data_IF_450857434573
#
_entry.id   IF_450857434573
#
_cell.length_a   1.000
_cell.length_b   1.000
_cell.length_c   1.000
_cell.angle_alpha   90.00
_cell.angle_beta   90.00
_cell.angle_gamma   90.00
#
_symmetry.space_group_name_H-M   'P 1'
#
loop_
_entity.id
_entity.type
_entity.pdbx_description
1 polymer ?
#
# COMPACT_ATOMS: atom_id res chain seq x y z
N UNK A 1 -9.69 13.21 -15.42
CA UNK A 1 -8.40 12.37 -15.28
C UNK A 1 -9.62 11.08 -15.25
N UNK A 2 -8.93 10.26 -16.14
CA UNK A 2 -9.04 8.76 -16.41
C UNK A 2 -8.28 7.90 -15.36
N UNK A 3 -8.60 7.63 -14.40
CA UNK A 3 -8.24 6.77 -13.44
C UNK A 3 -8.40 4.89 -13.71
N UNK A 4 -7.46 4.60 -13.74
CA UNK A 4 -7.63 2.89 -13.34
C UNK A 4 -6.89 2.60 -12.44
N UNK A 5 -7.70 1.59 -11.56
CA UNK A 5 -6.64 0.85 -10.37
C UNK A 5 -6.84 -0.76 -10.25
N UNK A 6 -5.82 -0.98 -10.52
CA UNK A 6 -5.63 -2.42 -10.63
C UNK A 6 -5.67 -3.76 -9.46
N UNK A 7 -6.47 -3.91 -9.06
CA UNK A 7 -6.91 -4.98 -7.40
C UNK A 7 -8.35 -3.92 -7.15
N UNK A 8 -9.34 -4.92 -6.47
CA UNK A 8 -10.27 -4.46 -5.59
C UNK A 8 -10.27 -4.93 -4.34
N UNK A 9 -9.44 -4.86 -3.84
CA UNK A 9 -9.15 -5.08 -2.18
C UNK A 9 -9.22 -3.69 -1.58
N UNK A 10 -9.05 -4.00 -0.16
CA UNK A 10 -9.95 -3.04 0.82
C UNK A 10 -9.42 -1.67 0.23
N UNK A 11 -7.86 -1.24 0.09
CA UNK A 11 -7.20 -0.14 -0.37
C UNK A 11 -7.61 -0.07 -1.53
N UNK A 12 -7.56 -0.35 -2.75
CA UNK A 12 -7.97 -0.56 -4.12
C UNK A 12 -9.13 0.32 -3.87
N UNK A 13 -10.08 -0.48 -3.21
CA UNK A 13 -11.47 0.09 -3.35
C UNK A 13 -11.78 1.16 -2.47
N UNK A 14 -10.94 1.46 -1.28
CA UNK A 14 -10.80 2.82 -0.75
C UNK A 14 -10.65 3.98 -1.90
N UNK A 15 -9.25 3.98 -2.22
CA UNK A 15 -8.60 4.34 -3.45
C UNK A 15 -9.26 4.45 -4.47
N UNK A 16 -10.18 4.19 -5.31
CA UNK A 16 -11.62 4.13 -6.04
C UNK A 16 -12.20 5.37 -5.63
N UNK A 17 -12.97 4.94 -4.15
CA UNK A 17 -13.65 6.18 -3.19
C UNK A 17 -12.89 7.53 -3.73
N UNK A 18 -11.89 7.50 -3.43
CA UNK A 18 -11.39 8.34 -2.92
C UNK A 18 -10.85 9.27 -4.23
N UNK A 19 -11.06 8.57 -5.75
CA UNK A 19 -10.52 9.52 -6.66
C UNK A 19 -12.15 9.59 -7.41
N UNK A 20 -13.29 9.11 -7.65
CA UNK A 20 -14.38 9.26 -8.10
C UNK A 20 -15.05 10.17 -7.29
N UNK A 21 -14.84 10.33 -5.63
CA UNK A 21 -15.52 11.53 -4.99
C UNK A 21 -14.27 12.72 -5.20
N UNK A 22 -13.58 12.92 -5.55
CA UNK A 22 -12.77 14.39 -6.06
C UNK A 22 -13.69 15.24 -6.92
N UNK A 23 -13.41 16.19 -6.17
CA UNK A 23 -14.15 17.49 -6.57
C UNK A 23 -13.33 17.91 -8.55
N UNK A 24 -12.65 17.27 -8.98
CA UNK A 24 -12.05 16.64 -10.09
C UNK A 24 -12.92 16.17 -11.14
N UNK A 25 -14.11 15.89 -10.65
CA UNK A 25 -14.73 14.82 -11.52
C UNK A 25 -13.94 13.59 -12.56
N UNK A 26 -13.44 12.92 -11.91
CA UNK A 26 -12.29 11.80 -12.19
C UNK A 26 -13.22 10.81 -12.80
N UNK A 27 -13.06 10.05 -13.71
CA UNK A 27 -14.01 8.98 -14.42
C UNK A 27 -12.32 8.06 -13.50
N UNK A 28 -13.07 6.62 -12.82
CA UNK A 28 -12.37 5.79 -11.89
C UNK A 28 -13.10 4.84 -12.71
N UNK A 29 -12.05 3.60 -13.16
CA UNK A 29 -12.32 1.87 -13.31
C UNK A 29 -11.76 0.82 -12.01
N UNK A 30 -12.37 0.78 -11.39
CA UNK A 30 -11.85 -0.29 -10.45
C UNK A 30 -11.68 -1.62 -10.99
N UNK A 31 -10.93 -2.46 -11.00
CA UNK A 31 -10.14 -3.76 -11.93
C UNK A 31 -10.47 -4.64 -10.41
N UNK A 32 -10.94 -5.79 -10.65
CA UNK A 32 -10.89 -6.72 -10.13
C UNK A 32 -10.47 -8.09 -10.99
N UNK A 33 -9.56 -8.91 -11.09
CA UNK A 33 -9.20 -10.31 -11.37
C UNK A 33 -10.41 -11.15 -11.20
N UNK A 34 -10.73 -11.10 -10.55
CA UNK A 34 -11.81 -12.21 -10.34
C UNK A 34 -13.23 -12.17 -10.59
N UNK A 35 -14.19 -12.78 -12.08
CA UNK A 35 -14.80 -12.05 -12.47
C UNK A 35 -16.07 -12.24 -11.11
N UNK A 36 -16.12 -13.26 -10.23
CA UNK A 36 -17.26 -13.47 -9.10
C UNK A 36 -17.22 -12.22 -8.53
N UNK A 37 -16.18 -11.65 -7.77
CA UNK A 37 -15.80 -10.61 -7.33
C UNK A 37 -16.41 -9.45 -8.16
N UNK A 38 -16.19 -9.25 -9.23
CA UNK A 38 -16.31 -8.38 -9.64
C UNK A 38 -17.88 -8.14 -10.25
N UNK A 39 -18.65 -8.49 -10.67
CA UNK A 39 -19.91 -9.82 -10.40
C UNK A 39 -20.53 -8.61 -9.39
N UNK A 40 -19.86 -9.42 -8.01
CA UNK A 40 -21.03 -8.87 -6.50
C UNK A 40 -20.18 -7.13 -6.60
N UNK A 41 -19.47 -6.84 -6.90
CA UNK A 41 -19.21 -5.32 -6.62
C UNK A 41 -19.86 -4.55 -7.64
N UNK A 42 -20.68 -4.67 -8.69
CA UNK A 42 -21.60 -4.39 -9.90
C UNK A 42 -23.10 -4.21 -9.16
N UNK A 43 -23.01 -5.46 -9.10
CA UNK A 43 -24.56 -6.19 -8.66
C UNK A 43 -25.32 -4.98 -7.26
N UNK A 44 -23.90 -5.37 -6.17
CA UNK A 44 -24.07 -5.08 -4.93
C UNK A 44 -24.13 -3.47 -4.24
N UNK A 45 -22.66 -3.05 -5.54
CA UNK A 45 -22.30 -1.96 -5.41
C UNK A 45 -21.87 -1.34 -3.91
N UNK A 46 -20.98 -2.43 -3.14
CA UNK A 46 -19.93 -2.56 -2.26
C UNK A 46 -19.30 -3.60 -2.47
N UNK A 47 -17.89 -3.70 -1.58
CA UNK A 47 -17.04 -4.43 -1.26
C UNK A 47 -17.74 -5.10 -0.31
N UNK A 48 -18.40 -5.97 -0.07
CA UNK A 48 -18.53 -6.73 1.42
C UNK A 48 -17.67 -7.93 1.55
N UNK A 49 -16.59 -8.10 0.98
CA UNK A 49 -15.26 -8.86 1.22
C UNK A 49 -14.38 -8.28 2.41
N UNK A 50 -14.15 -7.21 1.47
CA UNK A 50 -12.76 -6.01 2.20
C UNK A 50 -12.65 -5.04 2.55
N UNK A 51 -14.09 -4.38 2.00
CA UNK A 51 -14.39 -3.11 2.71
C UNK A 51 -16.03 -2.71 2.94
N UNK A 52 -16.35 -3.82 3.97
CA UNK A 52 -17.85 -3.81 4.46
C UNK A 52 -18.34 -2.49 4.79
N UNK A 53 -19.42 -1.96 4.75
CA UNK A 53 -20.47 -0.82 5.27
C UNK A 53 -19.60 0.53 4.23
N UNK A 54 -19.25 0.19 3.40
CA UNK A 54 -19.33 1.47 2.38
C UNK A 54 -19.75 1.31 0.70
N UNK A 55 -20.39 2.13 0.23
CA UNK A 55 -21.45 1.86 -0.79
C UNK A 55 -20.38 2.58 -2.14
N UNK A 56 -20.62 2.13 -2.99
CA UNK A 56 -19.78 2.10 -4.00
C UNK A 56 -20.11 3.44 -4.97
N UNK A 57 -20.27 4.85 -5.26
CA UNK A 57 -21.12 5.33 -6.47
C UNK A 57 -21.03 4.50 -8.01
N UNK A 58 -22.41 5.02 -8.63
CA UNK A 58 -22.24 4.50 -9.95
C UNK A 58 -20.95 4.85 -10.54
N UNK A 59 -20.76 5.80 -10.62
CA UNK A 59 -19.56 6.50 -11.47
C UNK A 59 -18.11 5.78 -11.24
N UNK A 60 -18.38 5.03 -10.54
CA UNK A 60 -16.89 3.96 -10.83
C UNK A 60 -17.60 2.72 -11.25
N UNK A 61 -16.94 2.71 -12.50
CA UNK A 61 -16.61 1.58 -13.36
C UNK A 61 -16.11 0.40 -12.62
N UNK A 62 -16.93 -1.08 -12.73
CA UNK A 62 -15.94 -2.46 -12.56
C UNK A 62 -15.39 -3.05 -13.54
N UNK A 63 -14.43 -3.37 -13.84
CA UNK A 63 -14.04 -4.24 -15.32
C UNK A 63 -13.32 -5.65 -14.19
N UNK A 64 -13.06 -6.70 -14.94
CA UNK A 64 -12.71 -7.96 -14.64
C UNK A 64 -11.97 -8.66 -15.78
N UNK A 65 -12.08 -7.85 -17.29
CA UNK A 65 -11.12 -7.80 -18.22
C UNK A 65 -9.95 -8.64 -18.32
N UNK A 66 -9.57 -9.33 -18.82
CA UNK A 66 -7.91 -9.56 -18.82
C UNK A 66 -6.63 -8.37 -19.11
N UNK A 67 -5.94 -8.43 -17.64
CA UNK A 67 -5.35 -7.24 -18.29
C UNK A 67 -4.63 -6.54 -19.19
N UNK A 68 -4.52 -7.50 -20.54
CA UNK A 68 -3.75 -7.51 -21.69
C UNK A 68 -4.84 -6.51 -22.08
N UNK A 69 -6.25 -7.12 -22.10
CA UNK A 69 -7.83 -5.87 -22.97
C UNK A 69 -7.93 -5.17 -22.67
N UNK A 70 -7.39 -4.33 -21.15
CA UNK A 70 -7.88 -3.89 -20.56
C UNK A 70 -7.10 -2.46 -20.87
N UNK A 71 -5.71 -2.60 -21.28
CA UNK A 71 -4.70 -1.87 -21.40
C UNK A 71 -4.87 -1.60 -23.01
N UNK A 72 -5.47 -2.32 -23.87
CA UNK A 72 -5.51 -2.03 -25.06
C UNK A 72 -7.12 -1.43 -25.20
N UNK A 73 -7.50 -1.56 -24.42
CA UNK A 73 -9.39 -0.50 -24.47
C UNK A 73 -9.24 0.79 -23.71
N UNK A 74 -7.76 0.99 -22.55
CA UNK A 74 -8.00 2.03 -21.50
C UNK A 74 -6.77 3.24 -22.92
N UNK A 75 -6.86 3.56 -23.83
CA UNK A 75 -5.35 4.01 -24.54
C UNK A 75 -5.21 5.78 -23.76
N UNK A 76 -6.32 6.07 -23.46
CA UNK A 76 -6.56 7.43 -22.61
C UNK A 76 -6.57 7.60 -21.31
N UNK A 77 -5.89 6.44 -20.84
CA UNK A 77 -5.84 6.17 -19.15
C UNK A 77 -4.65 7.24 -18.81
N UNK A 78 -5.07 8.51 -17.91
CA UNK A 78 -3.86 9.22 -17.62
C UNK A 78 -3.35 8.69 -16.31
N UNK A 79 -3.71 7.84 -15.29
CA UNK A 79 -2.95 7.17 -14.19
C UNK A 79 -3.48 5.64 -14.04
N UNK A 80 -2.54 4.92 -14.00
CA UNK A 80 -2.51 3.62 -13.38
C UNK A 80 -2.03 3.21 -12.06
N UNK A 81 -3.03 2.71 -11.29
CA UNK A 81 -2.84 2.72 -9.99
C UNK A 81 -2.68 0.87 -9.99
N UNK A 82 -1.76 0.45 -9.31
CA UNK A 82 -1.41 -1.06 -9.03
C UNK A 82 -2.00 -1.28 -7.61
N UNK A 83 -3.17 -1.51 -7.35
CA UNK A 83 -3.67 -1.97 -5.90
C UNK A 83 -3.53 -3.43 -5.04
N UNK A 84 -2.55 -4.19 -6.20
CA UNK A 84 -2.43 -5.84 -5.93
C UNK A 84 -0.82 -5.80 -4.26
N UNK A 85 -1.51 -6.74 -3.59
CA UNK A 85 -0.64 -7.17 -2.71
C UNK A 85 0.87 -7.60 -3.44
N UNK A 86 2.52 -7.00 -2.89
CA UNK A 86 3.71 -7.31 -3.54
C UNK A 86 3.94 -8.51 -4.40
N UNK A 87 3.31 -9.84 -4.18
CA UNK A 87 3.63 -10.84 -5.29
C UNK A 87 2.85 -10.54 -6.30
N UNK A 88 1.60 -9.61 -6.60
CA UNK A 88 1.36 -9.43 -7.45
C UNK A 88 2.14 -7.69 -9.14
N UNK A 89 2.86 -7.74 -8.27
CA UNK A 89 3.55 -6.49 -8.93
C UNK A 89 4.50 -6.65 -9.77
N UNK A 90 5.59 -7.41 -9.96
CA UNK A 90 6.18 -8.08 -11.12
C UNK A 90 5.30 -8.28 -12.36
N UNK A 91 4.24 -8.88 -12.23
CA UNK A 91 3.21 -9.39 -13.27
C UNK A 91 2.84 -8.28 -13.67
N UNK A 92 1.96 -7.51 -13.05
CA UNK A 92 1.62 -6.44 -13.47
C UNK A 92 2.69 -5.00 -13.99
N UNK A 93 3.65 -4.85 -13.66
CA UNK A 93 4.55 -4.15 -14.67
C UNK A 93 4.95 -4.72 -15.97
N UNK A 94 5.38 -5.85 -16.15
CA UNK A 94 5.43 -6.12 -16.89
C UNK A 94 4.92 -6.70 -18.11
N UNK A 95 3.41 -6.74 -17.78
CA UNK A 95 2.37 -6.53 -18.59
C UNK A 95 1.88 -5.14 -19.23
N UNK A 96 2.41 -3.97 -18.62
CA UNK A 96 2.59 -2.59 -18.48
C UNK A 96 3.67 -2.04 -18.98
N UNK A 97 4.83 -2.92 -19.39
CA UNK A 97 5.70 -2.51 -19.70
C UNK A 97 6.00 -0.83 -21.41
N UNK A 98 5.20 -1.06 -21.84
CA UNK A 98 4.96 0.06 -23.25
C UNK A 98 4.02 0.78 -22.63
N UNK A 99 3.10 1.15 -21.39
CA UNK A 99 2.34 2.62 -21.10
C UNK A 99 3.15 3.23 -21.08
N UNK A 100 2.49 4.95 -21.78
CA UNK A 100 3.58 5.99 -21.51
C UNK A 100 2.71 6.53 -20.22
N UNK A 101 1.43 6.32 -19.73
CA UNK A 101 1.12 7.26 -18.61
C UNK A 101 1.65 6.85 -17.59
N UNK A 102 1.65 7.66 -16.42
CA UNK A 102 2.28 7.81 -14.96
C UNK A 102 1.09 5.77 -14.35
N UNK A 103 2.34 5.76 -13.66
CA UNK A 103 1.84 4.03 -13.39
C UNK A 103 2.29 4.29 -11.41
N UNK A 104 1.30 4.24 -10.42
CA UNK A 104 2.04 3.83 -9.17
C UNK A 104 1.49 2.60 -8.58
N UNK A 105 2.09 2.21 -7.83
CA UNK A 105 1.79 1.00 -7.16
C UNK A 105 1.53 1.71 -4.97
N UNK A 106 0.38 0.36 -4.96
CA UNK A 106 -0.20 1.13 -3.12
C UNK A 106 0.73 -0.27 -2.13
N UNK A 107 1.37 -1.38 -3.28
CA UNK A 107 1.71 -2.64 -2.05
C UNK A 107 2.75 -1.56 -1.47
N UNK A 108 3.21 -2.67 0.16
CA UNK A 108 4.07 -2.26 0.78
C UNK A 108 4.72 -3.47 0.94
N UNK A 109 6.42 -3.70 1.15
CA UNK A 109 7.27 -4.49 1.54
C UNK A 109 7.94 -5.09 0.00
N UNK A 110 8.85 -5.96 0.57
CA UNK A 110 9.76 -6.61 -0.52
C UNK A 110 9.41 -7.71 -1.46
N UNK A 111 9.80 -7.80 -2.39
CA UNK A 111 9.66 -9.36 -3.40
C UNK A 111 10.20 -10.26 -2.49
N UNK A 112 9.36 -11.44 -2.69
CA UNK A 112 9.81 -12.72 -1.84
C UNK A 112 10.85 -13.42 -2.96
N UNK A 113 11.33 -13.90 -2.12
CA UNK A 113 12.63 -14.79 -3.07
C UNK A 113 13.97 -13.77 -3.30
N UNK A 114 13.53 -12.59 -4.16
CA UNK A 114 14.74 -12.22 -4.44
C UNK A 114 14.67 -11.13 -3.42
N UNK A 115 14.13 -10.37 -2.78
CA UNK A 115 14.00 -9.09 -1.62
C UNK A 115 14.71 -8.02 -2.47
N UNK A 116 14.33 -7.49 -3.31
CA UNK A 116 13.81 -6.49 -4.09
C UNK A 116 12.98 -5.87 -3.62
N UNK A 117 12.98 -4.26 -3.57
CA UNK A 117 12.01 -3.17 -3.03
C UNK A 117 11.31 -3.06 -4.75
N UNK A 118 9.43 -2.48 -4.87
CA UNK A 118 8.91 -1.85 -5.84
C UNK A 118 9.54 -1.56 -7.12
N UNK A 119 10.30 -0.67 -6.40
CA UNK A 119 11.22 0.18 -7.74
C UNK A 119 12.26 -0.86 -8.22
N UNK A 120 12.96 -1.27 -7.82
CA UNK A 120 14.03 -2.26 -8.13
C UNK A 120 13.68 -3.74 -9.23
N UNK A 121 11.99 -4.04 -8.68
CA UNK A 121 11.32 -4.93 -9.57
C UNK A 121 11.17 -3.94 -10.38
N UNK A 122 10.15 -2.81 -10.81
CA UNK A 122 9.89 -1.98 -11.84
C UNK A 122 11.13 -1.56 -12.73
N UNK A 123 12.12 -1.15 -12.75
CA UNK A 123 13.57 -1.57 -12.93
C UNK A 123 14.02 -2.34 -13.78
N UNK A 124 14.06 -3.76 -13.53
CA UNK A 124 14.35 -4.96 -14.03
C UNK A 124 13.29 -5.49 -15.09
N UNK A 125 11.66 -5.08 -15.27
CA UNK A 125 10.89 -5.57 -15.88
C UNK A 125 10.24 -4.45 -16.81
N UNK A 126 10.15 -3.09 -16.67
CA UNK A 126 9.57 -2.25 -16.90
C UNK A 126 9.97 -0.86 -16.66
N UNK A 127 11.59 -1.25 -17.16
CA UNK A 127 12.56 0.10 -16.89
C UNK A 127 12.40 1.73 -17.17
N UNK A 128 11.36 1.59 -18.21
CA UNK A 128 10.98 2.74 -19.33
C UNK A 128 9.59 3.70 -18.95
N UNK A 129 9.30 2.27 -17.48
CA UNK A 129 7.87 3.29 -16.96
C UNK A 129 8.07 4.47 -16.20
N UNK A 130 7.37 5.24 -16.48
CA UNK A 130 7.15 6.88 -15.36
C UNK A 130 6.16 6.11 -13.88
N UNK A 131 7.08 5.30 -13.21
CA UNK A 131 6.20 5.49 -11.97
C UNK A 131 7.09 5.39 -11.15
N UNK A 132 5.79 5.37 -9.21
CA UNK A 132 6.22 5.73 -8.18
C UNK A 132 5.39 5.01 -7.28
N UNK A 133 5.38 4.99 -6.02
CA UNK A 133 4.59 4.66 -4.43
C UNK A 133 3.48 5.53 -4.17
N UNK A 134 2.32 5.09 -3.56
CA UNK A 134 1.91 6.49 -2.88
C UNK A 134 1.71 5.64 -1.86
N UNK A 135 1.82 5.89 -0.52
CA UNK A 135 2.40 5.34 0.67
C UNK A 135 1.57 6.46 1.80
N UNK A 136 2.14 6.05 2.86
CA UNK A 136 1.76 7.14 4.46
C UNK A 136 0.56 5.89 5.14
N UNK A 137 0.43 7.06 6.72
CA UNK A 137 -0.57 6.44 7.20
C UNK A 137 -1.87 6.71 6.69
N UNK A 138 -2.33 5.50 6.45
CA UNK A 138 -4.00 5.18 5.91
C UNK A 138 -4.49 3.88 6.30
N UNK A 139 -5.53 3.94 6.80
CA UNK A 139 -6.47 2.72 6.93
C UNK A 139 -7.64 2.91 5.63
N UNK A 140 -7.59 2.11 5.19
CA UNK A 140 -8.99 1.91 4.32
C UNK A 140 -10.11 2.53 4.19
N UNK A 141 -10.71 1.94 5.58
CA UNK A 141 -12.20 2.54 6.16
C UNK A 141 -12.23 3.79 5.95
N UNK A 142 -11.07 4.18 6.85
CA UNK A 142 -11.20 5.62 7.10
C UNK A 142 -10.62 6.55 6.22
N UNK A 143 -9.38 6.12 5.00
CA UNK A 143 -10.19 6.93 3.54
C UNK A 143 -11.49 6.43 2.94
N UNK A 144 -12.04 5.73 2.92
CA UNK A 144 -13.52 5.17 2.74
C UNK A 144 -14.69 6.25 2.95
N UNK A 145 -14.69 6.60 4.17
CA UNK A 145 -15.54 7.20 5.16
C UNK A 145 -15.19 8.52 5.29
N UNK A 146 -13.71 8.85 4.02
CA UNK A 146 -13.51 10.49 4.05
C UNK A 146 -13.20 11.08 5.61
N UNK A 147 -12.27 10.59 6.47
CA UNK A 147 -12.09 10.66 7.42
C UNK A 147 -10.45 11.54 7.45
N UNK A 148 -10.32 12.46 8.05
CA UNK A 148 -8.60 13.48 7.54
C UNK A 148 -7.69 12.04 7.24
N UNK A 149 -6.98 12.30 6.25
CA UNK A 149 -5.66 11.50 5.88
C UNK A 149 -4.81 12.18 5.35
N UNK A 150 -3.46 11.60 5.35
CA UNK A 150 -2.45 12.32 4.17
C UNK A 150 -1.30 11.66 3.73
N UNK A 151 -1.50 11.54 2.54
CA UNK A 151 -0.46 10.23 1.99
C UNK A 151 0.79 10.92 0.89
N UNK A 152 1.83 9.95 0.94
CA UNK A 152 2.71 10.79 0.19
C UNK A 152 2.87 9.82 -1.18
N UNK A 153 3.48 10.58 -2.12
CA UNK A 153 3.24 10.57 -3.54
C UNK A 153 5.25 10.34 -3.94
N UNK A 154 5.08 9.54 -4.06
CA UNK A 154 7.00 9.35 -4.34
C UNK A 154 7.26 8.73 -5.96
N UNK A 155 8.33 9.68 -6.56
CA UNK A 155 8.83 9.05 -7.30
C UNK A 155 10.12 9.84 -8.17
N UNK A 156 11.48 9.57 -8.90
CA UNK A 156 12.01 10.04 -8.98
C UNK A 156 11.20 11.34 -10.44
N UNK A 157 10.47 10.04 -11.17
CA UNK A 157 9.68 11.38 -11.70
C UNK A 157 8.37 12.75 -11.71
N UNK A 158 8.26 13.70 -11.69
CA UNK A 158 7.69 14.50 -11.30
C UNK A 158 6.54 14.74 -11.76
N UNK A 159 6.46 13.96 -13.45
CA UNK A 159 4.96 13.56 -13.77
C UNK A 159 4.35 12.82 -12.83
N UNK A 160 4.79 11.61 -11.91
CA UNK A 160 4.09 10.71 -11.33
C UNK A 160 3.73 11.24 -10.18
N UNK A 161 4.44 12.13 -9.70
CA UNK A 161 3.86 12.67 -8.41
C UNK A 161 3.06 13.78 -8.80
N UNK A 162 2.94 14.36 -9.58
CA UNK A 162 1.94 15.59 -10.05
C UNK A 162 0.61 14.66 -10.42
N UNK A 163 0.52 13.58 -10.95
CA UNK A 163 -0.55 12.72 -11.62
C UNK A 163 -1.33 12.57 -10.12
N UNK A 164 -0.12 12.09 -8.90
CA UNK A 164 -1.01 11.42 -7.65
C UNK A 164 -1.36 12.53 -7.34
N UNK A 165 -0.55 13.71 -6.91
CA UNK A 165 -1.41 14.92 -5.91
C UNK A 165 -2.74 15.30 -7.01
N UNK A 166 -2.81 15.27 -8.12
CA UNK A 166 -4.30 16.08 -9.03
C UNK A 166 -4.67 14.82 -8.55
N UNK A 167 -4.74 13.63 -8.59
CA UNK A 167 -5.74 12.22 -8.80
C UNK A 167 -6.47 12.05 -7.10
N UNK A 168 -5.41 13.05 -6.16
CA UNK A 168 -6.19 12.10 -5.20
C UNK A 168 -6.01 13.42 -3.81
N UNK A 169 -5.41 14.86 -4.13
CA UNK A 169 -5.27 15.66 -3.53
C UNK A 169 -6.63 16.23 -2.98
N UNK A 170 -7.41 16.37 -2.29
CA UNK A 170 -8.39 16.92 -1.78
C UNK A 170 -8.92 17.16 -0.29
N UNK A 171 -10.27 17.48 0.26
CA UNK A 171 -10.25 18.00 1.45
C UNK A 171 -10.50 16.93 2.62
N UNK A 172 -10.53 15.71 2.34
CA UNK A 172 -10.05 14.64 2.91
C UNK A 172 -8.99 14.10 3.04
N UNK A 173 -8.50 13.82 1.75
CA UNK A 173 -7.25 13.00 1.41
C UNK A 173 -6.14 14.21 1.11
N UNK A 174 -5.30 14.47 1.88
CA UNK A 174 -3.83 15.26 1.57
C UNK A 174 -2.77 14.15 0.90
N UNK A 175 -2.48 14.93 -0.35
CA UNK A 175 -1.50 14.02 -1.19
C UNK A 175 0.04 14.75 -1.24
N UNK A 176 1.13 14.92 -0.29
CA UNK A 176 2.64 15.17 -0.21
C UNK A 176 3.54 14.62 -1.45
N UNK A 177 3.82 15.48 -2.53
CA UNK A 177 5.02 14.72 -3.22
C UNK A 177 6.47 14.75 -2.51
N UNK A 178 7.20 13.55 -2.82
CA UNK A 178 8.26 13.31 -2.49
C UNK A 178 8.90 12.50 -3.94
N UNK A 179 10.40 12.85 -3.92
CA UNK A 179 10.91 11.86 -4.56
C UNK A 179 12.55 11.13 -3.99
N UNK A 180 11.86 10.74 -2.98
CA UNK A 180 12.70 9.55 -1.72
C UNK A 180 11.56 8.12 -2.32
N UNK A 181 12.01 7.89 -3.20
CA UNK A 181 11.08 6.76 -3.42
C UNK A 181 11.91 5.30 -2.63
N UNK A 182 12.97 5.28 -1.75
CA UNK A 182 13.60 4.39 -1.16
C UNK A 182 13.20 4.82 -0.30
N UNK A 183 13.09 5.46 0.76
CA UNK A 183 12.84 5.56 2.10
C UNK A 183 10.97 5.70 2.28
N UNK A 184 10.22 5.60 1.44
CA UNK A 184 8.93 5.98 1.82
C UNK A 184 8.53 4.37 1.42
N UNK A 185 9.28 3.21 0.21
CA UNK A 185 9.17 2.30 0.27
C UNK A 185 9.87 1.42 1.54
N UNK A 186 11.18 1.30 2.01
CA UNK A 186 11.42 1.25 3.09
C UNK A 186 10.64 1.44 4.47
N UNK A 187 9.78 2.76 4.72
CA UNK A 187 8.76 2.96 5.59
C UNK A 187 8.04 1.98 5.79
N UNK A 188 7.71 1.99 4.48
CA UNK A 188 6.14 1.20 4.24
C UNK A 188 6.47 -0.64 4.84
N UNK A 189 7.34 -0.42 4.28
CA UNK A 189 8.15 -2.45 4.34
C UNK A 189 8.42 -2.63 5.64
N UNK A 190 9.23 -1.79 6.53
CA UNK A 190 9.42 -1.75 8.24
C UNK A 190 8.34 -2.07 8.58
N UNK A 191 7.50 -1.04 8.41
CA UNK A 191 6.49 -0.59 9.57
C UNK A 191 5.57 -1.41 10.16
N UNK A 192 5.23 -2.67 8.81
CA UNK A 192 4.67 -3.75 9.13
C UNK A 192 4.73 -5.21 9.66
N UNK A 193 6.39 -4.87 9.68
CA UNK A 193 6.99 -6.07 11.01
C UNK A 193 7.13 -5.28 12.05
N UNK A 194 7.44 -4.01 12.58
CA UNK A 194 7.26 -3.56 14.11
C UNK A 194 6.02 -3.48 14.26
N UNK A 195 4.60 -3.17 13.31
CA UNK A 195 3.48 -3.21 14.26
C UNK A 195 3.70 -5.11 14.38
N UNK A 196 4.13 -5.76 13.93
CA UNK A 196 3.67 -7.37 14.75
C UNK A 196 4.31 -7.39 15.98
N UNK A 197 5.69 -6.82 16.14
CA UNK A 197 6.12 -6.66 17.24
C UNK A 197 5.72 -6.08 18.87
N UNK A 198 4.98 -4.86 18.08
CA UNK A 198 4.22 -4.04 19.01
C UNK A 198 2.70 -5.06 19.71
N UNK A 199 2.49 -5.35 18.26
CA UNK A 199 1.04 -6.55 18.89
C UNK A 199 1.21 -6.69 19.57
N UNK A 200 2.64 -7.81 19.80
CA UNK A 200 3.13 -8.95 20.45
C UNK A 200 3.57 -8.40 22.00
N UNK A 201 3.79 -7.29 22.30
CA UNK A 201 4.76 -6.46 23.22
C UNK A 201 2.75 -6.34 24.08
N UNK A 202 2.16 -5.27 23.18
CA UNK A 202 0.40 -4.97 24.10
C UNK A 202 0.37 -6.52 24.55
N UNK A 203 0.11 -7.43 23.84
CA UNK A 203 -0.48 -9.14 24.26
C UNK A 203 0.02 -9.37 25.22
N UNK A 204 1.42 -9.30 25.26
CA UNK A 204 2.26 -9.73 26.47
C UNK A 204 1.86 -9.03 27.62
N UNK A 205 1.18 -7.82 27.69
CA UNK A 205 1.18 -6.81 29.06
C UNK A 205 2.32 -6.12 29.38
N UNK A 206 3.42 -6.20 28.81
CA UNK A 206 4.31 -5.58 28.78
C UNK A 206 4.12 -4.05 28.83
N UNK A 207 3.25 -3.32 28.82
CA UNK A 207 3.15 -2.13 28.81
C UNK A 207 3.65 -0.80 27.69
N UNK A 208 2.81 0.20 27.86
CA UNK A 208 3.08 1.40 27.51
C UNK A 208 4.36 2.04 27.10
N UNK A 209 4.72 1.97 28.16
CA UNK A 209 6.72 2.25 28.27
C UNK A 209 7.40 1.49 27.14
N UNK A 210 7.13 0.00 27.19
CA UNK A 210 7.85 -0.94 26.46
C UNK A 210 7.43 -0.84 24.97
N UNK A 211 6.24 -0.63 25.05
CA UNK A 211 5.34 -0.04 23.65
C UNK A 211 6.28 1.55 22.77
N UNK A 212 6.21 2.44 23.55
CA UNK A 212 6.81 3.56 23.46
C UNK A 212 8.16 3.21 23.02
N UNK A 213 9.08 2.95 23.73
CA UNK A 213 10.82 2.26 23.58
C UNK A 213 10.72 1.53 22.25
N UNK A 214 9.77 0.01 21.84
CA UNK A 214 9.59 -0.71 20.67
C UNK A 214 9.57 0.53 19.55
N UNK A 215 8.52 1.80 19.24
CA UNK A 215 8.55 1.96 18.27
C UNK A 215 9.66 2.89 17.91
N UNK A 216 10.17 3.80 19.01
CA UNK A 216 11.30 4.73 19.10
C UNK A 216 12.51 3.48 18.50
N UNK A 217 12.82 2.72 18.72
CA UNK A 217 14.11 1.44 18.51
C UNK A 217 13.83 0.98 17.21
N UNK A 218 12.57 0.68 16.65
CA UNK A 218 12.40 0.08 15.27
C UNK A 218 12.27 1.45 14.40
N UNK A 219 11.53 2.70 14.84
CA UNK A 219 12.19 3.85 13.66
C UNK A 219 13.39 4.09 13.26
N UNK A 220 14.57 3.95 14.36
CA UNK A 220 15.99 3.76 14.47
C UNK A 220 16.45 2.95 13.84
N UNK A 221 16.38 1.86 13.48
CA UNK A 221 16.53 0.51 12.72
C UNK A 221 15.57 1.10 11.20
N UNK A 222 14.78 0.99 11.19
CA UNK A 222 14.27 1.42 10.07
C UNK A 222 14.99 2.39 9.36
N UNK A 223 15.75 3.69 9.51
CA UNK A 223 16.28 4.61 9.54
C UNK A 223 17.44 4.40 9.24
N UNK A 224 17.93 3.42 10.03
CA UNK A 224 19.55 3.24 9.41
C UNK A 224 19.84 1.94 7.95
N UNK A 225 18.60 1.36 8.32
CA UNK A 225 18.51 0.34 6.84
C UNK A 225 17.85 1.37 5.72
N UNK A 226 17.45 1.83 6.16
CA UNK A 226 16.68 3.15 4.52
C UNK A 226 17.91 3.93 4.08
N UNK A 227 19.08 4.66 4.85
CA UNK A 227 19.99 4.63 4.92
C UNK A 227 21.24 4.26 4.36
N UNK A 228 21.16 3.14 4.34
CA UNK A 228 21.94 1.63 3.63
C UNK A 228 21.81 1.77 2.54
N UNK A 229 20.28 1.69 2.14
CA UNK A 229 19.77 1.68 0.81
C UNK A 229 19.35 2.87 -0.22
N UNK A 230 20.36 3.79 0.55
CA UNK A 230 20.26 5.37 -0.43
C UNK A 230 18.80 5.97 -0.09
N UNK A 231 18.36 6.20 1.21
CA UNK A 231 17.36 6.61 1.24
C UNK A 231 17.49 8.14 2.08
N UNK A 232 16.49 9.08 1.97
CA UNK A 232 17.08 10.33 3.11
C UNK A 232 16.32 10.38 4.38
N UNK A 233 17.33 11.02 5.21
CA UNK A 233 16.91 10.22 6.67
C UNK A 233 15.68 11.21 7.12
N UNK A 234 14.95 12.68 6.37
CA UNK A 234 14.14 13.13 6.62
C UNK A 234 12.36 12.56 6.55
N UNK A 235 12.95 11.53 5.46
CA UNK A 235 11.46 10.99 4.79
C UNK A 235 10.98 10.23 6.05
N UNK A 236 11.85 9.42 7.11
CA UNK A 236 11.86 8.58 8.58
C UNK A 236 10.91 9.56 9.57
N UNK A 237 11.28 10.68 9.47
CA UNK A 237 10.60 11.64 10.55
C UNK A 237 9.35 12.43 10.07
N UNK A 238 9.38 11.74 8.35
CA UNK A 238 7.37 12.45 8.07
C UNK A 238 6.50 11.16 7.79
N UNK A 239 5.41 11.57 6.95
CA UNK A 239 4.32 10.79 7.10
C UNK A 239 4.62 8.85 6.89
N UNK A 240 5.71 8.85 5.92
CA UNK A 240 5.83 7.50 5.32
C UNK A 240 6.88 6.79 6.09
N UNK A 241 7.68 7.44 7.75
CA UNK A 241 8.23 6.85 8.23
C UNK A 241 7.73 6.76 9.73
N UNK A 242 7.77 7.55 10.78
CA UNK A 242 7.17 8.22 11.95
C UNK A 242 5.81 7.62 11.72
N UNK A 243 4.57 8.60 10.99
CA UNK A 243 3.48 8.56 10.75
C UNK A 243 2.78 7.59 10.11
N UNK A 244 3.65 6.25 9.59
CA UNK A 244 2.41 5.16 9.23
C UNK A 244 3.16 4.49 10.58
N UNK A 245 4.21 4.37 11.01
CA UNK A 245 4.62 3.35 12.22
C UNK A 245 3.77 3.64 13.14
N UNK A 246 3.43 5.04 13.68
CA UNK A 246 3.22 5.19 14.93
C UNK A 246 1.38 4.54 14.64
N UNK A 247 1.06 4.60 12.99
CA UNK A 247 -0.76 4.03 13.08
C UNK A 247 -0.80 2.98 12.84
N UNK A 248 0.10 2.57 12.52
CA UNK A 248 -0.07 1.09 12.09
C UNK A 248 0.61 -0.17 13.87
N UNK A 249 1.21 0.52 14.33
CA UNK A 249 1.82 -0.12 15.79
C UNK A 249 0.60 0.19 16.38
N UNK A 250 0.08 1.13 16.47
CA UNK A 250 -0.60 1.74 17.82
C UNK A 250 -2.42 1.14 17.57
N UNK A 251 -2.50 1.47 15.96
CA UNK A 251 -4.10 1.58 15.76
C UNK A 251 -4.37 -0.06 15.57
N UNK A 252 -6.12 -0.35 16.23
CA UNK A 252 -6.77 -1.26 16.30
C UNK A 252 -7.24 -1.91 14.61
N UNK A 253 -7.08 -0.78 13.83
CA UNK A 253 -7.52 -1.57 12.71
C UNK A 253 -6.13 -2.17 11.79
N UNK A 254 -4.97 -2.04 11.90
CA UNK A 254 -4.00 -2.66 12.11
C UNK A 254 -3.66 -3.91 11.93
N UNK A 255 -3.99 -5.06 10.79
CA UNK A 255 -3.80 -6.33 10.52
C UNK A 255 -2.55 -7.19 11.55
N UNK A 256 -1.24 -6.15 10.86
CA UNK A 256 -0.04 -6.60 11.38
C UNK A 256 -0.14 -6.78 12.83
N UNK A 257 -0.46 -5.32 13.73
CA UNK A 257 -0.57 -5.65 15.24
C UNK A 257 -1.38 -6.44 15.63
N UNK A 258 -2.39 -6.89 14.91
CA UNK A 258 -3.32 -8.12 15.13
C UNK A 258 -2.78 -9.60 15.45
N UNK A 259 -1.95 -9.61 14.29
CA UNK A 259 -1.27 -11.17 14.25
C UNK A 259 -0.04 -11.10 15.55
N UNK A 260 0.37 -10.05 15.81
CA UNK A 260 1.40 -9.85 17.47
C UNK A 260 0.28 -10.66 18.45
N UNK A 261 -0.83 -9.61 18.51
CA UNK A 261 -1.74 -10.10 19.47
C UNK A 261 -2.19 -11.20 19.92
N UNK A 262 -2.62 -11.90 18.35
CA UNK A 262 -2.63 -13.48 18.27
C UNK A 262 -1.50 -14.60 19.09
N UNK A 263 -0.19 -13.87 18.41
CA UNK A 263 0.52 -14.51 18.98
C UNK A 263 1.29 -14.56 20.35
N UNK A 264 0.89 -13.81 20.83
CA UNK A 264 1.09 -13.41 22.45
C UNK A 264 -0.04 -14.44 22.99
N UNK A 265 -1.32 -14.61 22.50
CA UNK A 265 -2.08 -15.69 23.16
C UNK A 265 -1.90 -17.23 22.59
N UNK A 266 -0.93 -17.16 22.28
CA UNK A 266 -0.25 -18.32 21.93
C UNK A 266 -0.26 -19.23 20.39
N UNK A 267 -0.85 -18.32 19.83
CA UNK A 267 -1.63 -19.17 19.07
C UNK A 267 -0.26 -19.12 17.57
N UNK A 268 -0.33 -20.22 16.25
CA UNK A 268 0.73 -20.46 15.65
C UNK A 268 0.76 -19.01 14.79
N UNK A 269 2.04 -18.91 14.23
CA UNK A 269 1.94 -18.15 12.85
C UNK A 269 0.77 -18.55 12.11
N UNK A 270 0.63 -19.48 11.68
CA UNK A 270 -0.26 -20.18 10.55
C UNK A 270 -1.72 -20.23 11.07
N UNK A 271 -2.03 -20.32 12.50
CA UNK A 271 -3.31 -20.21 13.32
C UNK A 271 -3.46 -18.68 12.73
N UNK A 272 -2.91 -17.40 13.21
CA UNK A 272 -2.84 -16.34 13.77
C UNK A 272 -3.02 -15.98 12.25
N UNK A 273 -2.47 -15.62 10.89
CA UNK A 273 -2.68 -15.53 9.51
C UNK A 273 -4.30 -15.91 9.34
N UNK A 274 -4.31 -17.39 9.22
CA UNK A 274 -5.41 -18.03 8.50
C UNK A 274 -6.94 -17.42 9.18
N UNK A 275 -7.06 -17.00 11.24
CA UNK A 275 -7.58 -16.20 11.64
C UNK A 275 -8.39 -14.77 11.02
N UNK A 276 -7.21 -14.09 11.07
CA UNK A 276 -7.75 -12.88 10.25
C UNK A 276 -8.59 -12.85 8.79
N UNK A 277 -8.30 -14.31 8.03
CA UNK A 277 -9.24 -14.35 6.55
C UNK A 277 -8.41 -13.56 5.53
N UNK A 278 -7.39 -12.76 5.75
CA UNK A 278 -6.66 -11.32 4.75
C UNK A 278 -5.37 -11.59 5.02
N UNK A 279 -4.00 -11.66 4.29
CA UNK A 279 -2.77 -11.54 3.98
C UNK A 279 -2.73 -10.28 4.78
N UNK A 280 -1.38 -10.29 5.81
CA UNK A 280 -0.77 -9.39 6.64
C UNK A 280 0.72 -9.43 6.64
N UNK A 281 1.12 -8.14 5.32
CA UNK A 281 2.35 -8.25 4.81
C UNK A 281 2.50 -8.25 5.68
N UNK A 282 3.11 -7.80 6.94
CA UNK A 282 4.28 -7.50 7.45
C UNK A 282 4.72 -9.32 7.89
N UNK A 283 4.00 -10.21 8.00
CA UNK A 283 4.46 -11.61 8.07
C UNK A 283 5.60 -11.80 6.82
N UNK A 284 5.06 -11.75 5.44
CA UNK A 284 6.16 -12.21 4.54
C UNK A 284 7.43 -10.63 4.39
N UNK A 285 7.23 -9.78 5.27
CA UNK A 285 8.41 -8.32 5.00
C UNK A 285 9.06 -9.31 5.98
N UNK A 286 9.04 -9.95 7.00
CA UNK A 286 9.81 -9.86 7.96
C UNK A 286 11.45 -10.39 7.74
N UNK A 287 10.81 -12.37 7.12
CA UNK A 287 11.87 -12.71 6.38
C UNK A 287 13.12 -11.49 5.06
N UNK A 288 12.08 -11.00 4.12
CA UNK A 288 12.76 -10.33 3.18
C UNK A 288 13.61 -8.96 3.86
N UNK A 289 13.08 -8.41 4.37
CA UNK A 289 14.06 -7.27 5.47
C UNK A 289 15.64 -7.98 5.88
N UNK A 290 14.82 -8.68 6.81
CA UNK A 290 16.02 -9.70 7.37
C UNK A 290 16.97 -9.84 6.55
N UNK A 291 17.05 -11.10 5.27
CA UNK A 291 17.98 -11.01 4.26
C UNK A 291 18.32 -9.49 3.81
N UNK A 292 17.46 -8.63 3.54
CA UNK A 292 17.99 -7.81 2.64
C UNK A 292 19.28 -6.94 3.84
N UNK A 293 18.68 -6.65 5.00
CA UNK A 293 19.76 -6.26 6.12
C UNK A 293 21.20 -6.94 6.14
N UNK A 294 20.74 -8.26 6.29
CA UNK A 294 22.17 -8.73 6.46
C UNK A 294 23.57 -8.53 4.81
N UNK A 295 22.34 -8.70 3.74
CA UNK A 295 23.10 -8.41 2.19
C UNK A 295 23.78 -6.98 2.59
N UNK A 296 23.56 -6.03 3.13
CA UNK A 296 24.10 -4.36 3.78
C UNK A 296 25.43 -4.76 4.71
N UNK A 297 25.53 -6.13 5.68
CA UNK A 297 26.46 -6.00 6.47
C UNK A 297 25.64 -5.42 7.98
#
# INVERSE_FOLDING_TARGET
MHITLLGAGAWGTAMALAAARHPGGHTVTLHARDASQAEALRTQRQNARYLPGVALPESIEISSVPLASLLASSPHCDLWVIATPMAGLRTALAAMADVRAPVAWLCKGLESGTGLMPHEVQAQVAPHLQAGALSGPSFALEVARQQPTALVAASAHASVRDALVQAFHGPALRVYANNDIVGVEVGGAVKNVLAIATGLCDGLDLGLNARAALITRGLAEMTRLGLALGAHRDTFMGLSGLGDLVLTATGDLSRNRKVGLLLAQGLSLEQAVTSLGHVAEGVYSARTVLQRARQLG
#
